data_IF_301864954587
#
_entry.id   IF_301864954587
#
_cell.length_a   1.000
_cell.length_b   1.000
_cell.length_c   1.000
_cell.angle_alpha   90.00
_cell.angle_beta   90.00
_cell.angle_gamma   90.00
#
_symmetry.space_group_name_H-M   'P 1'
#
loop_
_entity.id
_entity.type
_entity.pdbx_description
1 polymer ?
#
# COMPACT_ATOMS: atom_id res chain seq x y z
N UNK A 1 -49.24 -12.74 -34.32
CA UNK A 1 -49.12 -12.94 -34.89
C UNK A 1 -48.29 -11.88 -35.84
N UNK A 2 -47.19 -12.06 -36.33
CA UNK A 2 -45.88 -11.31 -37.24
C UNK A 2 -45.78 -9.81 -36.90
N UNK A 3 -44.67 -9.57 -36.73
CA UNK A 3 -43.23 -9.99 -37.62
C UNK A 3 -42.00 -9.06 -37.39
N UNK A 4 -41.06 -9.83 -36.76
CA UNK A 4 -39.76 -9.06 -36.82
C UNK A 4 -38.80 -8.16 -38.34
N UNK A 5 -38.29 -7.45 -37.61
CA UNK A 5 -37.53 -6.06 -38.42
C UNK A 5 -36.10 -6.28 -37.64
N UNK A 6 -35.12 -6.27 -39.06
CA UNK A 6 -33.95 -6.74 -38.65
C UNK A 6 -32.81 -5.69 -38.12
N UNK A 7 -31.50 -6.07 -37.27
CA UNK A 7 -30.47 -5.58 -36.98
C UNK A 7 -29.75 -4.43 -37.88
N UNK A 8 -29.08 -3.80 -38.01
CA UNK A 8 -28.72 -2.99 -38.37
C UNK A 8 -26.87 -3.21 -37.75
N UNK A 9 -26.54 -4.02 -38.85
CA UNK A 9 -24.66 -3.76 -38.56
C UNK A 9 -23.87 -2.75 -38.28
N UNK A 10 -23.51 -1.97 -37.64
CA UNK A 10 -22.68 -0.35 -38.05
C UNK A 10 -21.22 -0.95 -37.85
N UNK A 11 -20.57 -1.80 -39.03
CA UNK A 11 -19.08 -1.72 -38.72
C UNK A 11 -18.34 -1.03 -38.70
N UNK A 12 -17.61 -0.52 -37.18
CA UNK A 12 -16.82 0.60 -36.92
C UNK A 12 -15.23 -0.03 -37.37
N UNK A 13 -14.51 0.77 -38.55
CA UNK A 13 -13.30 0.23 -39.05
C UNK A 13 -12.61 1.25 -37.82
N UNK A 14 -11.05 0.65 -37.12
CA UNK A 14 -10.23 0.80 -36.80
C UNK A 14 -9.40 1.03 -37.65
N UNK A 15 -8.77 2.34 -37.35
CA UNK A 15 -7.71 2.59 -38.65
C UNK A 15 -6.41 2.68 -37.52
N UNK A 16 -5.81 1.84 -37.59
CA UNK A 16 -4.42 1.87 -37.00
C UNK A 16 -3.73 2.25 -37.90
N UNK A 17 -3.06 3.63 -37.55
CA UNK A 17 -2.02 4.12 -38.11
C UNK A 17 -0.52 4.15 -37.09
N UNK A 18 0.75 3.07 -37.48
CA UNK A 18 1.88 2.84 -36.82
C UNK A 18 2.27 4.16 -36.73
N UNK A 19 2.90 4.03 -35.53
CA UNK A 19 3.72 5.11 -35.11
C UNK A 19 5.14 4.69 -34.73
N UNK A 20 5.91 4.90 -35.26
CA UNK A 20 7.36 4.29 -34.90
C UNK A 20 7.97 5.16 -33.36
N UNK A 21 8.06 3.75 -32.48
CA UNK A 21 9.18 3.91 -31.20
C UNK A 21 10.29 3.78 -31.51
N UNK A 22 11.26 5.25 -32.11
CA UNK A 22 12.48 4.75 -32.47
C UNK A 22 13.20 5.79 -30.75
N UNK A 23 13.46 4.08 -30.28
CA UNK A 23 14.60 3.48 -29.63
C UNK A 23 15.35 5.25 -28.27
N UNK A 24 14.57 5.42 -27.18
CA UNK A 24 15.27 6.16 -26.85
C UNK A 24 15.64 5.82 -25.31
N UNK A 25 16.73 4.56 -25.37
CA UNK A 25 17.69 4.12 -24.50
C UNK A 25 18.15 5.18 -23.26
N UNK A 26 17.99 5.67 -22.04
CA UNK A 26 19.10 6.41 -21.30
C UNK A 26 20.47 5.36 -21.07
N UNK A 27 21.45 5.50 -21.39
CA UNK A 27 22.78 4.93 -21.10
C UNK A 27 23.19 4.86 -19.46
N UNK A 28 22.95 4.01 -18.58
CA UNK A 28 23.19 3.62 -17.18
C UNK A 28 24.60 3.32 -17.08
N UNK A 29 25.40 5.04 -17.01
CA UNK A 29 26.96 4.45 -16.90
C UNK A 29 27.10 6.37 -16.75
N UNK A 30 26.84 6.71 -15.40
CA UNK A 30 27.33 8.12 -14.60
C UNK A 30 26.99 8.30 -13.64
N UNK A 31 28.33 8.18 -12.65
CA UNK A 31 28.81 8.19 -11.08
C UNK A 31 28.71 10.06 -10.97
N UNK A 32 27.64 10.61 -10.07
CA UNK A 32 27.78 12.14 -9.81
C UNK A 32 29.02 11.62 -8.60
N UNK A 33 30.04 12.10 -9.10
CA UNK A 33 31.06 12.69 -7.90
C UNK A 33 30.03 14.29 -7.23
N UNK A 34 30.00 14.09 -6.23
CA UNK A 34 30.66 15.13 -4.66
C UNK A 34 31.40 15.71 -3.85
N UNK A 35 31.91 16.22 -4.50
CA UNK A 35 32.81 16.58 -3.80
C UNK A 35 32.72 17.65 -2.45
N UNK A 36 32.63 17.57 -1.50
CA UNK A 36 32.32 18.41 0.09
C UNK A 36 33.35 18.09 0.79
N UNK A 37 34.18 19.07 1.12
CA UNK A 37 35.49 19.26 1.79
C UNK A 37 35.25 19.54 3.21
N UNK A 38 35.27 18.94 4.10
CA UNK A 38 34.70 19.39 5.22
C UNK A 38 35.84 19.56 5.92
N UNK A 39 36.18 20.50 6.97
CA UNK A 39 37.64 21.44 7.67
C UNK A 39 37.83 20.57 8.99
N UNK A 40 38.68 19.93 8.83
CA UNK A 40 39.58 19.23 10.45
C UNK A 40 40.00 19.81 11.28
N UNK A 41 38.63 20.27 12.19
CA UNK A 41 39.03 21.07 13.35
C UNK A 41 39.17 20.15 15.00
N UNK A 42 40.23 19.91 15.35
CA UNK A 42 40.61 19.11 16.14
C UNK A 42 39.93 19.98 17.29
N UNK A 43 39.03 19.31 18.54
CA UNK A 43 38.95 19.94 19.70
C UNK A 43 38.99 19.11 20.56
N UNK A 44 40.34 19.73 21.39
CA UNK A 44 40.77 18.89 22.75
C UNK A 44 39.39 18.06 23.61
N UNK A 45 39.53 17.59 24.59
CA UNK A 45 38.25 17.19 25.65
C UNK A 45 38.84 18.49 26.67
N UNK A 46 38.67 19.50 27.19
CA UNK A 46 38.33 20.43 28.71
C UNK A 46 37.42 19.05 29.47
N UNK A 47 38.33 18.43 30.25
CA UNK A 47 38.09 17.63 31.38
C UNK A 47 36.65 18.50 32.27
N UNK A 48 35.58 18.14 32.30
CA UNK A 48 34.60 18.81 33.30
C UNK A 48 34.26 17.83 34.57
N UNK A 49 35.00 17.70 35.32
CA UNK A 49 34.79 16.74 36.90
C UNK A 49 33.19 17.34 37.27
N UNK A 50 32.28 16.24 37.30
CA UNK A 50 31.05 16.52 38.22
C UNK A 50 31.54 15.12 39.60
N UNK A 51 31.13 15.82 40.44
CA UNK A 51 31.82 14.29 41.65
C UNK A 51 30.36 13.39 41.54
N UNK A 52 30.70 12.57 41.62
CA UNK A 52 30.04 10.95 42.24
C UNK A 52 29.15 11.71 43.44
N UNK A 53 28.15 11.63 43.99
CA UNK A 53 27.18 11.16 45.09
C UNK A 53 26.67 9.74 44.63
N UNK A 54 27.35 8.58 45.72
CA UNK A 54 27.00 7.82 45.48
C UNK A 54 25.80 7.78 45.81
N UNK A 55 25.21 6.97 45.64
CA UNK A 55 23.91 5.78 45.58
C UNK A 55 23.66 4.56 44.56
N UNK A 56 24.49 3.87 45.26
CA UNK A 56 24.62 2.35 45.09
C UNK A 56 23.21 1.45 44.63
N UNK A 57 23.29 0.74 43.96
CA UNK A 57 22.13 -0.14 43.99
C UNK A 57 20.51 0.04 43.22
N UNK A 58 20.97 0.67 41.87
CA UNK A 58 19.55 0.60 41.05
C UNK A 58 19.39 1.06 39.37
N UNK A 59 20.92 1.77 39.96
CA UNK A 59 21.29 2.69 37.85
C UNK A 59 21.33 1.73 37.06
N UNK A 60 21.95 0.95 36.72
CA UNK A 60 22.84 -0.21 35.83
C UNK A 60 21.83 -0.77 34.97
N UNK A 61 20.93 -1.22 35.46
CA UNK A 61 19.58 -2.05 34.58
C UNK A 61 18.81 -0.78 34.15
N UNK A 62 18.22 -0.04 34.85
CA UNK A 62 17.68 1.15 34.30
C UNK A 62 18.04 2.32 33.14
N UNK A 63 19.60 2.40 32.88
CA UNK A 63 20.30 3.03 32.21
C UNK A 63 20.26 2.09 30.77
N UNK A 64 20.59 0.79 30.72
CA UNK A 64 20.26 0.14 30.09
C UNK A 64 19.46 -0.22 28.84
N UNK A 65 18.03 -0.55 30.13
CA UNK A 65 16.87 -0.27 29.30
C UNK A 65 16.84 0.80 28.88
N UNK A 66 16.66 2.22 29.57
CA UNK A 66 16.59 3.25 28.57
C UNK A 66 17.63 2.76 27.52
N UNK A 67 18.38 3.24 27.45
CA UNK A 67 19.26 2.99 26.14
C UNK A 67 18.74 1.96 24.56
N UNK A 68 18.35 0.60 25.12
CA UNK A 68 17.63 -0.39 24.42
C UNK A 68 16.39 0.34 23.89
N UNK A 69 15.49 1.34 24.90
CA UNK A 69 14.27 1.52 24.44
C UNK A 69 13.99 2.50 23.44
N UNK A 70 15.19 3.68 23.63
CA UNK A 70 15.84 4.79 22.84
C UNK A 70 16.08 3.89 21.79
N UNK A 71 16.94 3.22 21.51
CA UNK A 71 17.73 2.37 20.16
C UNK A 71 16.36 1.97 19.29
N UNK A 72 15.37 1.25 20.24
CA UNK A 72 13.99 0.22 19.25
C UNK A 72 13.54 1.69 19.05
N UNK A 73 13.54 2.82 19.18
CA UNK A 73 12.24 4.19 19.28
C UNK A 73 13.30 4.45 18.46
N UNK A 74 14.43 4.70 17.81
CA UNK A 74 15.28 5.02 17.29
C UNK A 74 15.24 4.04 15.92
N UNK A 75 15.49 2.96 15.66
CA UNK A 75 15.10 2.13 14.72
C UNK A 75 13.91 2.44 14.38
N UNK A 76 13.02 2.11 15.44
CA UNK A 76 11.13 2.33 14.72
C UNK A 76 11.02 3.71 13.91
N UNK A 77 11.69 4.46 14.11
CA UNK A 77 11.92 6.51 13.27
C UNK A 77 12.72 5.96 12.20
N UNK A 78 13.48 5.21 11.95
CA UNK A 78 14.60 5.08 10.79
C UNK A 78 14.52 3.78 9.81
N UNK A 79 13.03 2.98 10.47
CA UNK A 79 12.00 2.35 9.09
C UNK A 79 12.06 2.62 7.76
N UNK A 80 12.63 1.55 6.85
CA UNK A 80 12.61 1.79 5.64
C UNK A 80 11.03 1.84 5.01
N UNK A 81 10.43 3.22 4.49
CA UNK A 81 9.28 3.94 4.38
C UNK A 81 8.61 2.74 3.21
N UNK A 82 9.44 1.73 2.54
CA UNK A 82 8.87 0.77 1.61
C UNK A 82 8.66 -0.75 1.68
N UNK A 83 9.23 -0.59 3.10
CA UNK A 83 9.01 -1.95 4.03
C UNK A 83 7.68 -2.78 4.73
N UNK A 84 7.98 -3.72 4.84
CA UNK A 84 6.44 -3.98 5.18
C UNK A 84 6.50 -4.11 6.72
N UNK A 85 5.83 -3.59 7.96
CA UNK A 85 6.42 -3.75 9.43
C UNK A 85 4.67 -4.28 9.71
N UNK A 86 4.78 -5.46 9.71
CA UNK A 86 3.20 -6.20 10.12
C UNK A 86 3.83 -5.76 11.62
N UNK A 87 4.17 -6.12 12.19
CA UNK A 87 4.45 -5.37 14.04
C UNK A 87 3.10 -4.11 14.29
N UNK A 88 3.62 -3.09 13.53
CA UNK A 88 2.92 -1.74 13.53
C UNK A 88 0.91 -1.97 13.53
N UNK A 89 0.75 -3.07 12.95
CA UNK A 89 -0.87 -2.95 12.49
C UNK A 89 -1.10 -2.82 11.32
N UNK A 90 -2.11 -2.66 10.84
CA UNK A 90 -2.89 -1.90 10.23
C UNK A 90 -2.33 -0.96 9.74
N UNK A 91 -2.14 -0.61 8.39
CA UNK A 91 -1.75 0.52 7.82
C UNK A 91 -2.60 0.90 6.55
N UNK A 92 -3.26 2.19 6.25
CA UNK A 92 -3.78 2.39 4.88
C UNK A 92 -3.50 4.02 4.58
N UNK A 93 -3.93 4.50 3.40
CA UNK A 93 -3.65 6.06 2.98
C UNK A 93 -5.11 5.98 2.35
N UNK A 94 -6.09 7.39 2.31
CA UNK A 94 -6.98 7.69 1.72
C UNK A 94 -6.90 8.35 0.24
N UNK A 95 -6.88 7.80 -0.61
CA UNK A 95 -6.43 8.05 -1.66
C UNK A 95 -7.37 8.88 -2.19
N UNK A 96 -8.60 8.98 -2.60
CA UNK A 96 -9.84 10.01 -3.09
C UNK A 96 -10.48 9.37 -1.43
N UNK A 97 -11.71 10.53 -1.97
CA UNK A 97 -12.58 10.37 -1.19
C UNK A 97 -13.52 8.98 -0.56
N UNK A 98 -13.68 8.14 -1.88
CA UNK A 98 -14.07 6.94 -2.14
C UNK A 98 -13.23 5.74 -2.04
N UNK A 99 -12.09 5.71 -2.08
CA UNK A 99 -10.78 5.06 -1.98
C UNK A 99 -9.76 5.04 -1.10
N UNK A 100 -9.18 3.91 -0.58
CA UNK A 100 -8.70 3.90 0.35
C UNK A 100 -7.32 2.68 0.21
N UNK A 101 -6.94 2.31 0.16
CA UNK A 101 -5.25 1.85 -0.25
C UNK A 101 -4.62 1.00 1.11
N UNK A 102 -4.26 -0.03 1.65
CA UNK A 102 -3.85 -0.32 2.66
C UNK A 102 -3.02 -1.72 2.67
N UNK A 103 -3.01 -2.23 3.90
CA UNK A 103 -2.14 -3.53 3.93
C UNK A 103 -3.47 -4.16 4.48
N UNK A 104 -2.59 -5.78 5.11
CA UNK A 104 -4.12 -6.21 5.33
C UNK A 104 -4.87 -6.31 7.13
N UNK A 105 -5.96 -6.43 7.14
CA UNK A 105 -6.54 -6.16 8.49
C UNK A 105 -5.91 -7.27 8.92
N UNK A 106 -5.26 -7.52 10.41
CA UNK A 106 -4.65 -8.57 10.75
C UNK A 106 -6.19 -9.19 12.38
N UNK A 107 -7.16 -8.41 12.28
CA UNK A 107 -7.74 -9.40 12.87
C UNK A 107 -8.98 -8.57 12.80
N UNK A 108 -10.45 -8.75 13.51
CA UNK A 108 -11.72 -8.42 13.70
C UNK A 108 -12.15 -6.91 13.50
N UNK A 109 -11.47 -6.79 15.20
CA UNK A 109 -11.09 -5.15 15.24
C UNK A 109 -10.65 -4.37 14.25
N UNK A 110 -10.01 -4.86 13.40
CA UNK A 110 -9.65 -3.60 12.35
C UNK A 110 -10.61 -3.03 11.26
N UNK A 111 -11.77 -4.27 11.11
CA UNK A 111 -12.42 -4.45 10.37
C UNK A 111 -13.19 -3.55 11.17
N UNK A 112 -14.23 -2.94 12.75
CA UNK A 112 -14.62 -2.27 13.59
C UNK A 112 -14.21 -0.85 13.31
N UNK A 113 -12.40 -1.16 12.95
CA UNK A 113 -11.88 0.41 12.42
C UNK A 113 -11.79 0.98 11.33
N UNK A 114 -12.21 0.01 10.21
CA UNK A 114 -12.62 0.61 9.16
C UNK A 114 -13.73 0.90 8.47
N UNK A 115 -14.99 0.90 9.50
CA UNK A 115 -16.33 0.98 9.51
C UNK A 115 -16.71 2.08 10.39
N UNK A 116 -16.33 1.95 11.41
CA UNK A 116 -16.69 3.25 12.20
C UNK A 116 -15.91 4.87 11.81
N UNK A 117 -14.37 4.34 11.46
CA UNK A 117 -13.50 5.82 11.33
C UNK A 117 -13.36 5.93 9.74
N UNK A 118 -13.73 5.11 8.99
CA UNK A 118 -13.30 5.30 7.04
C UNK A 118 -14.96 5.21 6.62
N UNK A 119 -15.66 4.75 7.17
CA UNK A 119 -16.90 4.48 6.83
C UNK A 119 -16.98 3.83 5.63
N UNK A 120 -15.86 2.37 6.02
CA UNK A 120 -15.99 1.89 4.95
C UNK A 120 -17.41 0.38 4.80
N UNK A 121 -16.87 0.18 3.28
CA UNK A 121 -18.49 -0.57 2.81
C UNK A 121 -18.48 -1.80 2.13
N UNK A 122 -16.98 -1.95 1.47
CA UNK A 122 -16.62 -2.77 0.76
C UNK A 122 -14.88 -3.19 1.37
N UNK A 123 -14.33 -4.51 0.85
CA UNK A 123 -13.17 -4.72 1.09
C UNK A 123 -13.18 -5.21 -0.31
N UNK A 124 -11.55 -4.89 -1.02
CA UNK A 124 -11.31 -6.20 -2.16
C UNK A 124 -9.78 -6.30 -1.82
N UNK A 125 -9.89 -7.34 -1.49
CA UNK A 125 -8.31 -8.68 -0.70
C UNK A 125 -7.66 -8.97 -1.74
N UNK A 126 -6.76 -8.54 -2.36
CA UNK A 126 -5.56 -9.18 -3.37
C UNK A 126 -4.76 -10.60 -3.34
N UNK A 127 -5.13 -11.18 -1.99
CA UNK A 127 -4.09 -11.91 -1.76
C UNK A 127 -4.26 -13.48 -2.48
N UNK A 128 -3.29 -14.19 -2.37
CA UNK A 128 -3.20 -15.49 -2.52
C UNK A 128 -3.67 -16.22 -1.34
N UNK A 129 -4.06 -17.25 -0.93
CA UNK A 129 -4.25 -18.15 0.34
C UNK A 129 -2.89 -18.52 0.96
N UNK A 130 -1.89 -18.58 0.16
CA UNK A 130 -0.54 -18.88 0.60
C UNK A 130 0.17 -17.30 1.16
N UNK A 131 -0.25 -16.10 0.89
CA UNK A 131 -0.43 -14.96 1.24
C UNK A 131 -1.03 -14.97 3.03
N UNK A 132 -2.31 -14.88 2.91
CA UNK A 132 -2.68 -15.66 4.35
C UNK A 132 -2.35 -16.54 5.11
N UNK A 133 -1.61 -17.74 4.89
CA UNK A 133 -1.23 -18.64 5.56
C UNK A 133 0.09 -18.15 6.28
N UNK A 134 0.86 -17.37 5.22
CA UNK A 134 2.51 -17.06 5.65
C UNK A 134 2.47 -15.84 6.92
N UNK A 135 1.06 -14.92 6.90
CA UNK A 135 1.16 -14.74 7.88
C UNK A 135 -0.38 -14.81 9.46
N UNK A 136 -0.52 -16.04 8.88
CA UNK A 136 -1.39 -16.73 9.98
C UNK A 136 -2.43 -15.84 10.19
N UNK A 137 -3.05 -15.16 9.27
CA UNK A 137 -4.39 -14.28 9.53
C UNK A 137 -5.81 -15.40 9.27
N UNK A 138 -6.63 -15.25 10.57
CA UNK A 138 -8.08 -15.79 10.07
C UNK A 138 -8.39 -15.03 9.61
N UNK A 139 -8.13 -15.15 8.23
CA UNK A 139 -9.45 -14.45 7.04
C UNK A 139 -11.05 -14.82 7.38
N UNK A 140 -11.39 -16.06 8.06
CA UNK A 140 -12.55 -16.89 8.09
C UNK A 140 -13.29 -15.35 9.32
N UNK A 141 -12.65 -15.23 10.48
CA UNK A 141 -13.29 -14.46 11.51
C UNK A 141 -13.31 -12.96 10.93
N UNK A 142 -12.58 -12.67 9.90
CA UNK A 142 -12.10 -11.37 9.25
C UNK A 142 -13.55 -11.56 8.13
N UNK A 143 -13.95 -12.14 7.57
CA UNK A 143 -14.98 -12.57 6.75
C UNK A 143 -16.35 -12.32 7.29
N UNK A 144 -16.43 -12.68 8.50
CA UNK A 144 -17.48 -13.31 9.32
C UNK A 144 -18.06 -11.89 9.99
N UNK A 145 -16.83 -11.21 10.66
CA UNK A 145 -17.05 -9.78 10.96
C UNK A 145 -17.55 -8.96 10.05
N UNK A 146 -16.96 -8.93 8.71
CA UNK A 146 -17.47 -7.99 7.71
C UNK A 146 -19.18 -8.51 7.64
N UNK A 147 -19.22 -9.50 7.19
CA UNK A 147 -20.68 -9.62 7.29
C UNK A 147 -21.95 -9.29 8.46
N UNK A 148 -21.50 -9.12 9.21
CA UNK A 148 -22.34 -8.62 10.49
C UNK A 148 -22.39 -7.29 10.49
N UNK A 149 -21.29 -6.39 10.08
CA UNK A 149 -21.26 -4.86 9.78
C UNK A 149 -22.19 -4.79 8.41
N UNK A 150 -22.32 -5.71 7.82
CA UNK A 150 -22.86 -5.55 6.69
C UNK A 150 -21.53 -4.73 5.77
N UNK A 151 -20.45 -5.34 5.59
CA UNK A 151 -19.38 -4.34 4.45
C UNK A 151 -19.30 -6.18 3.73
N UNK A 152 -19.53 -5.48 2.10
CA UNK A 152 -18.99 -6.79 1.74
C UNK A 152 -17.44 -6.73 1.04
N UNK A 153 -16.90 -7.90 1.76
CA UNK A 153 -16.11 -8.69 1.44
C UNK A 153 -15.89 -9.45 0.09
N UNK A 154 -14.51 -8.82 -0.61
CA UNK A 154 -14.60 -9.65 -2.34
C UNK A 154 -13.14 -9.98 -2.56
N UNK A 155 -12.54 -10.81 -3.19
CA UNK A 155 -11.57 -11.64 -3.24
C UNK A 155 -11.35 -11.24 -4.34
N UNK A 156 -9.86 -10.64 -5.17
CA UNK A 156 -9.49 -10.52 -6.45
C UNK A 156 -7.59 -11.78 -6.53
N UNK A 157 -7.15 -12.50 -6.15
CA UNK A 157 -5.70 -13.14 -5.76
C UNK A 157 -5.35 -12.36 -7.08
N UNK A 158 -4.23 -11.75 -6.86
CA UNK A 158 -2.89 -11.46 -7.79
C UNK A 158 -1.68 -12.40 -7.20
N UNK A 159 -0.94 -13.15 -7.71
CA UNK A 159 0.44 -13.21 -6.96
C UNK A 159 1.45 -12.09 -6.23
N UNK A 160 2.23 -12.32 -5.56
CA UNK A 160 2.88 -11.06 -5.36
C UNK A 160 4.03 -11.40 -5.63
N UNK A 161 4.59 -10.00 -5.70
CA UNK A 161 5.93 -9.69 -6.58
C UNK A 161 6.00 -10.81 -8.13
N UNK A 162 5.07 -10.51 -8.89
CA UNK A 162 4.64 -10.96 -10.45
C UNK A 162 3.97 -10.36 -11.06
N UNK A 163 4.74 -9.40 -11.93
CA UNK A 163 3.91 -8.40 -12.57
C UNK A 163 3.12 -8.97 -13.81
N UNK A 164 3.31 -9.84 -14.38
CA UNK A 164 2.36 -11.19 -15.43
C UNK A 164 1.06 -11.15 -14.78
N UNK A 165 1.35 -12.02 -13.54
CA UNK A 165 0.05 -12.40 -12.55
C UNK A 165 -1.10 -10.87 -12.41
N UNK A 166 -0.39 -9.85 -11.73
CA UNK A 166 -0.56 -8.81 -11.71
C UNK A 166 -1.59 -8.02 -13.11
N UNK A 167 -0.75 -8.23 -13.62
CA UNK A 167 -1.43 -7.84 -15.16
C UNK A 167 -2.89 -8.52 -15.80
N UNK A 168 -2.67 -9.87 -15.71
CA UNK A 168 -3.57 -10.89 -15.91
C UNK A 168 -5.08 -10.39 -14.75
N UNK A 169 -4.82 -10.01 -13.68
CA UNK A 169 -6.06 -10.00 -12.69
C UNK A 169 -6.39 -8.32 -12.46
N UNK A 170 -5.61 -7.59 -13.18
CA UNK A 170 -5.78 -6.32 -13.15
C UNK A 170 -7.54 -5.86 -13.34
N UNK A 171 -7.91 -6.43 -14.45
CA UNK A 171 -9.41 -6.07 -15.28
C UNK A 171 -10.18 -6.57 -14.31
N UNK A 172 -10.69 -7.63 -13.55
CA UNK A 172 -11.23 -8.33 -12.71
C UNK A 172 -11.00 -7.43 -11.30
N UNK A 173 -10.39 -6.96 -10.92
CA UNK A 173 -9.85 -6.24 -9.78
C UNK A 173 -10.73 -5.23 -10.08
N UNK A 174 -9.93 -4.58 -11.00
CA UNK A 174 -10.51 -2.84 -11.21
C UNK A 174 -12.17 -3.04 -11.24
N UNK A 175 -12.52 -4.34 -11.60
CA UNK A 175 -14.17 -3.88 -12.42
C UNK A 175 -14.38 -4.14 -10.78
N UNK A 176 -14.10 -4.62 -10.06
CA UNK A 176 -14.54 -5.02 -8.89
C UNK A 176 -14.81 -3.91 -7.89
N UNK A 177 -13.37 -2.85 -7.84
CA UNK A 177 -13.39 -1.86 -7.19
C UNK A 177 -14.62 -1.03 -8.02
N UNK A 178 -14.34 -0.92 -9.21
CA UNK A 178 -15.28 0.42 -10.05
C UNK A 178 -16.50 0.18 -9.76
N UNK A 179 -17.45 -1.10 -9.38
CA UNK A 179 -18.55 -1.36 -9.32
C UNK A 179 -19.39 -1.08 -7.75
N UNK A 180 -17.68 -1.49 -6.89
CA UNK A 180 -18.16 -1.37 -5.63
C UNK A 180 -18.14 0.30 -5.04
N UNK A 181 -17.45 1.13 -6.01
CA UNK A 181 -17.30 2.65 -6.37
C UNK A 181 -18.74 3.32 -6.29
N UNK A 182 -19.45 2.04 -7.08
CA UNK A 182 -21.04 2.99 -7.85
C UNK A 182 -21.46 3.17 -7.23
N UNK A 183 -21.95 1.38 -6.51
CA UNK A 183 -22.87 1.30 -5.47
C UNK A 183 -23.35 2.52 -4.36
N UNK A 184 -22.10 3.33 -4.26
CA UNK A 184 -21.87 4.23 -3.65
C UNK A 184 -22.53 3.83 -2.01
N UNK A 185 -22.02 3.41 -1.78
CA UNK A 185 -22.89 2.61 0.08
C UNK A 185 -21.59 3.24 1.22
N UNK A 186 -20.46 3.67 0.42
CA UNK A 186 -19.11 3.94 1.37
C UNK A 186 -18.08 3.53 0.98
N UNK A 187 -17.02 4.17 1.53
CA UNK A 187 -15.32 3.85 1.00
C UNK A 187 -15.40 2.53 0.95
N UNK A 188 -14.18 1.87 -0.06
CA UNK A 188 -13.69 0.95 -0.68
C UNK A 188 -12.22 0.85 0.02
N UNK A 189 -11.93 -0.24 0.44
CA UNK A 189 -11.13 -0.38 1.37
C UNK A 189 -9.91 -1.50 0.11
N UNK A 190 -9.16 -0.95 -0.41
CA UNK A 190 -8.34 -2.09 -1.28
C UNK A 190 -6.61 -2.23 -0.54
N UNK A 191 -6.61 -3.70 -0.39
CA UNK A 191 -5.79 -4.05 0.41
C UNK A 191 -4.88 -4.94 -0.21
N UNK A 192 -3.74 -5.41 -0.28
CA UNK A 192 -2.89 -6.73 -0.35
C UNK A 192 -2.04 -7.43 1.08
N UNK A 193 -1.14 -7.88 1.05
CA UNK A 193 -0.73 -7.95 2.38
C UNK A 193 0.30 -6.44 2.81
N UNK A 194 0.95 -5.58 1.63
CA UNK A 194 2.20 -4.81 2.80
C UNK A 194 1.09 -3.43 1.93
N UNK A 195 0.14 -3.16 0.76
CA UNK A 195 -0.28 -2.59 0.46
C UNK A 195 0.46 -1.79 -0.26
N UNK A 196 1.96 -1.95 -1.05
CA UNK A 196 2.60 -1.08 -1.31
C UNK A 196 3.14 -1.68 -2.94
N UNK A 197 1.87 -2.79 -3.38
CA UNK A 197 2.51 -3.38 -4.97
C UNK A 197 0.79 -3.43 -5.32
N UNK A 198 0.20 -4.92 -5.56
CA UNK A 198 -0.72 -5.38 -6.09
C UNK A 198 -1.75 -4.10 -5.67
N UNK A 199 -2.34 -3.98 -4.20
CA UNK A 199 -3.73 -2.77 -4.05
C UNK A 199 -3.06 -1.58 -4.63
N UNK A 200 -1.72 -0.45 -4.41
CA UNK A 200 -1.73 0.27 -5.12
C UNK A 200 -1.55 0.23 -6.63
N UNK A 201 -1.38 -0.86 -7.69
CA UNK A 201 -1.57 -1.04 -9.04
C UNK A 201 -2.87 -0.84 -9.29
N UNK A 202 -3.92 -2.00 -8.26
CA UNK A 202 -5.17 -1.38 -8.90
C UNK A 202 -6.02 -0.06 -8.54
N UNK A 203 -5.89 0.33 -7.49
CA UNK A 203 -6.13 2.08 -6.97
C UNK A 203 -5.88 2.72 -8.75
N UNK A 204 -4.68 2.40 -9.43
CA UNK A 204 -3.77 3.65 -9.96
C UNK A 204 -4.92 2.95 -11.72
N UNK A 205 -4.51 2.11 -11.40
CA UNK A 205 -5.20 1.79 -13.09
C UNK A 205 -6.93 1.77 -12.73
N UNK A 206 -7.78 1.76 -11.65
CA UNK A 206 -8.69 2.35 -11.63
C UNK A 206 -9.46 3.61 -11.72
N UNK A 207 -7.96 4.78 -11.30
CA UNK A 207 -8.10 6.27 -11.34
C UNK A 207 -7.80 6.37 -12.95
N UNK A 208 -6.90 5.85 -13.55
CA UNK A 208 -6.62 5.83 -14.90
C UNK A 208 -8.09 5.61 -16.08
N UNK A 209 -8.42 4.52 -15.92
CA UNK A 209 -9.60 4.33 -16.79
C UNK A 209 -11.22 4.85 -16.38
N UNK A 210 -11.04 5.04 -14.98
CA UNK A 210 -12.41 5.93 -14.75
C UNK A 210 -12.52 6.96 -14.24
N UNK A 211 -11.74 7.69 -14.14
CA UNK A 211 -11.49 8.75 -12.84
C UNK A 211 -11.09 10.07 -13.74
N UNK A 212 -10.46 9.90 -15.66
CA UNK A 212 -10.28 10.61 -16.58
C UNK A 212 -8.23 11.45 -15.63
N UNK A 213 -7.58 10.75 -15.01
CA UNK A 213 -6.90 11.05 -14.48
C UNK A 213 -5.27 10.63 -15.49
N UNK A 214 -5.14 11.61 -16.14
CA UNK A 214 -3.81 10.74 -17.15
C UNK A 214 -2.63 10.18 -16.82
N UNK A 215 -2.03 9.32 -17.08
CA UNK A 215 -1.04 8.04 -16.30
C UNK A 215 0.34 9.00 -15.83
N UNK A 216 0.42 10.19 -16.43
CA UNK A 216 1.29 11.40 -16.05
C UNK A 216 1.70 11.84 -14.65
N UNK A 217 0.43 11.89 -14.44
CA UNK A 217 0.37 12.50 -12.85
C UNK A 217 0.52 11.40 -11.50
N UNK A 218 -0.13 10.42 -11.50
CA UNK A 218 0.59 9.67 -10.25
C UNK A 218 2.02 9.33 -9.52
N UNK A 219 3.19 9.95 -10.30
CA UNK A 219 4.06 9.90 -10.08
C UNK A 219 4.62 10.99 -10.25
N UNK A 220 4.64 11.99 -8.77
CA UNK A 220 5.44 13.24 -8.70
C UNK A 220 6.26 12.78 -7.11
N UNK A 221 7.61 13.09 -7.08
CA UNK A 221 8.33 12.57 -6.01
C UNK A 221 8.29 13.24 -4.81
#
# INVERSE_FOLDING_TARGET
MKSLAPFSSSSFTFASSPLDIKTFLPNLNKKPQSDLILPSKTLNPTAISCKTTQNENNESSTKTHKMEDYNTAMKRMMRNPYEYHHDLGMNYNLITENLIVGSQPQKPEDIDHLKEEQNVAYILNLQQDGDITYWNIDLESIVERCKQLGIRHMRRPARDFDPDSLRSMLPKAVSSLEWAVSEGKGRVYVHCTAGLGRAPAVAIAYMFWFSDMDVSYPFRP
#
